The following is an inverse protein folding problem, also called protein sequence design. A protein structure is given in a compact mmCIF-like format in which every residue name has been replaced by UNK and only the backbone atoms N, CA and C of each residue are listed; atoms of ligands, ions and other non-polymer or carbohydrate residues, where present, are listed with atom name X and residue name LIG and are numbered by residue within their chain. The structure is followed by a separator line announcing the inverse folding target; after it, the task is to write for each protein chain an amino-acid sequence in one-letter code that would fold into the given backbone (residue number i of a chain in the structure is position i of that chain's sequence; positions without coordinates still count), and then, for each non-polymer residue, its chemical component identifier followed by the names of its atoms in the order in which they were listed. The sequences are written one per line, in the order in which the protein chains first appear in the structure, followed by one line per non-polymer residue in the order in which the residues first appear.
data_IF_247018401830
#
_entry.id   IF_247018401830
#
_cell.length_a   1.000
_cell.length_b   1.000
_cell.length_c   1.000
_cell.angle_alpha   90.00
_cell.angle_beta   90.00
_cell.angle_gamma   90.00
#
_symmetry.space_group_name_H-M   'P 1'
#
loop_
_entity.id
_entity.type
_entity.pdbx_description
1 polymer ?
#
# COMPACT_ATOMS: atom_id res chain seq x y z
N UNK A 1 -40.40 46.72 -42.20
CA UNK A 1 -40.63 46.83 -40.53
C UNK A 1 -40.68 45.00 -40.40
N UNK A 2 -39.47 44.67 -39.80
CA UNK A 2 -39.34 43.44 -40.03
C UNK A 2 -39.00 43.14 -37.79
N UNK A 3 -39.79 42.43 -37.54
CA UNK A 3 -40.01 41.78 -36.44
C UNK A 3 -38.81 42.06 -35.48
N UNK A 4 -39.58 42.36 -33.91
CA UNK A 4 -38.38 42.55 -32.58
C UNK A 4 -38.75 40.54 -32.17
N UNK A 5 -38.87 39.64 -32.87
CA UNK A 5 -39.46 38.10 -32.22
C UNK A 5 -38.43 37.55 -31.59
N UNK A 6 -36.57 37.72 -32.36
CA UNK A 6 -35.64 36.98 -32.59
C UNK A 6 -34.99 36.69 -30.84
N UNK A 7 -35.09 38.14 -29.99
CA UNK A 7 -34.57 38.39 -28.54
C UNK A 7 -35.26 37.28 -27.68
N UNK A 8 -36.51 37.55 -28.25
CA UNK A 8 -37.66 36.28 -26.53
C UNK A 8 -37.28 34.81 -27.16
N UNK A 9 -37.13 34.65 -28.32
CA UNK A 9 -37.13 33.40 -28.55
C UNK A 9 -35.96 32.22 -28.33
N UNK A 10 -34.84 33.13 -28.36
CA UNK A 10 -33.49 32.96 -27.89
C UNK A 10 -33.12 33.40 -26.27
N UNK A 11 -33.99 34.01 -25.73
CA UNK A 11 -33.78 33.58 -24.31
C UNK A 11 -34.69 32.41 -23.81
N UNK A 12 -35.93 32.41 -24.38
CA UNK A 12 -36.22 31.11 -24.02
C UNK A 12 -35.47 30.21 -24.33
N UNK A 13 -35.15 29.57 -25.46
CA UNK A 13 -34.13 28.66 -26.18
C UNK A 13 -33.19 28.79 -25.12
N UNK A 14 -32.20 29.28 -23.95
CA UNK A 14 -31.20 29.64 -23.03
C UNK A 14 -32.42 29.01 -22.01
N UNK A 15 -33.31 28.93 -21.61
CA UNK A 15 -33.70 27.96 -20.23
C UNK A 15 -34.50 26.73 -20.66
N UNK A 16 -34.75 26.06 -21.80
CA UNK A 16 -34.43 24.89 -21.97
C UNK A 16 -33.01 24.13 -22.15
N UNK A 17 -31.96 25.25 -21.93
CA UNK A 17 -30.47 24.40 -21.87
C UNK A 17 -30.17 24.21 -20.49
N UNK A 18 -31.21 24.15 -19.58
CA UNK A 18 -30.69 23.68 -18.54
C UNK A 18 -30.62 22.36 -18.60
N UNK A 19 -29.39 21.40 -18.59
CA UNK A 19 -28.33 20.82 -18.35
C UNK A 19 -29.14 19.71 -17.04
N UNK A 20 -30.51 19.31 -17.04
CA UNK A 20 -30.22 18.17 -15.72
C UNK A 20 -29.30 17.17 -15.87
N UNK A 21 -28.28 17.38 -14.55
CA UNK A 21 -27.68 16.19 -14.54
C UNK A 21 -28.31 14.90 -14.97
N UNK A 22 -27.95 14.25 -15.63
CA UNK A 22 -28.19 12.91 -15.97
C UNK A 22 -27.75 12.02 -15.11
N UNK A 23 -29.06 12.00 -14.31
CA UNK A 23 -29.14 11.01 -13.05
C UNK A 23 -28.65 9.29 -13.96
N UNK A 24 -27.54 9.15 -14.27
CA UNK A 24 -27.02 7.89 -14.69
C UNK A 24 -28.11 6.69 -14.14
N UNK A 25 -29.34 6.50 -14.31
CA UNK A 25 -29.67 5.38 -14.11
C UNK A 25 -29.12 3.77 -14.48
N UNK A 26 -28.38 3.86 -13.06
CA UNK A 26 -27.78 2.20 -12.69
C UNK A 26 -29.08 1.07 -12.84
N UNK A 27 -28.69 0.48 -13.99
CA UNK A 27 -29.77 -0.65 -14.19
C UNK A 27 -29.46 -2.01 -13.01
N UNK A 28 -28.21 -1.92 -12.28
CA UNK A 28 -27.75 -2.98 -11.64
C UNK A 28 -27.42 -1.91 -10.81
N UNK A 29 -27.28 -2.53 -8.97
CA UNK A 29 -26.96 -1.43 -8.28
C UNK A 29 -26.68 -2.41 -7.29
N UNK A 30 -25.65 -2.63 -6.74
CA UNK A 30 -25.26 -3.46 -5.48
C UNK A 30 -24.78 -2.70 -4.47
N UNK A 31 -25.37 -3.09 -3.16
CA UNK A 31 -24.95 -1.93 -1.92
C UNK A 31 -23.73 -3.27 -0.83
N UNK A 32 -22.83 -3.07 -0.55
CA UNK A 32 -21.87 -3.67 0.00
C UNK A 32 -22.01 -3.45 1.63
N UNK A 33 -22.49 -4.39 2.26
CA UNK A 33 -22.58 -3.91 3.92
C UNK A 33 -21.24 -3.65 4.59
N UNK A 34 -20.89 -3.38 6.02
CA UNK A 34 -19.78 -3.43 6.31
C UNK A 34 -18.77 -5.05 6.61
N UNK A 35 -20.24 -5.97 7.11
CA UNK A 35 -19.38 -6.93 7.14
C UNK A 35 -19.18 -7.47 5.64
N UNK A 36 -19.71 -7.29 4.91
CA UNK A 36 -19.46 -7.19 3.64
C UNK A 36 -17.78 -7.23 3.10
N UNK A 37 -17.32 -5.72 3.60
CA UNK A 37 -15.82 -5.07 3.68
C UNK A 37 -15.22 -5.43 4.61
N UNK A 38 -15.74 -5.94 5.68
CA UNK A 38 -15.05 -6.74 6.47
C UNK A 38 -14.50 -8.26 6.20
N UNK A 39 -15.18 -9.09 5.43
CA UNK A 39 -14.55 -10.33 5.01
C UNK A 39 -13.76 -10.25 4.00
N UNK A 40 -13.70 -8.77 2.65
CA UNK A 40 -13.24 -8.44 1.51
C UNK A 40 -11.64 -8.55 2.13
N UNK A 41 -11.58 -7.14 3.43
CA UNK A 41 -10.37 -6.97 3.65
C UNK A 41 -9.73 -7.87 4.53
N UNK A 42 -10.48 -9.44 5.16
CA UNK A 42 -9.52 -10.09 5.50
C UNK A 42 -9.08 -11.03 4.54
N UNK A 43 -10.13 -11.42 3.17
CA UNK A 43 -9.28 -12.13 2.30
C UNK A 43 -8.33 -11.18 1.74
N UNK A 44 -8.41 -10.42 1.60
CA UNK A 44 -7.15 -9.25 1.05
C UNK A 44 -5.54 -9.46 1.84
N UNK A 45 -5.97 -9.17 3.18
CA UNK A 45 -4.57 -9.04 3.76
C UNK A 45 -4.18 -10.89 4.07
N UNK A 46 -5.38 -11.64 3.76
CA UNK A 46 -4.35 -12.81 3.65
C UNK A 46 -3.79 -13.45 2.49
N UNK A 47 -4.32 -13.09 1.36
CA UNK A 47 -3.61 -12.77 0.15
C UNK A 47 -2.59 -11.84 0.26
N UNK A 48 -2.21 -10.89 0.57
CA UNK A 48 -0.82 -9.85 0.89
C UNK A 48 -0.32 -10.96 1.59
N UNK A 49 -0.07 -11.59 2.99
CA UNK A 49 0.54 -12.49 3.50
C UNK A 49 1.24 -13.53 2.33
N UNK A 50 0.30 -14.77 1.73
CA UNK A 50 0.66 -15.26 1.03
C UNK A 50 1.21 -14.86 -0.23
N UNK A 51 1.27 -13.77 -0.78
CA UNK A 51 1.99 -12.83 -1.98
C UNK A 51 3.36 -12.48 -1.53
N UNK A 52 3.63 -11.96 -0.03
CA UNK A 52 4.88 -11.09 0.38
C UNK A 52 5.66 -12.67 0.84
N UNK A 53 5.26 -14.06 1.45
CA UNK A 53 5.91 -14.54 1.23
C UNK A 53 5.81 -16.35 0.57
N UNK A 54 7.28 -17.02 0.70
CA UNK A 54 8.41 -16.41 0.45
C UNK A 54 8.57 -14.96 -0.21
N UNK A 55 9.44 -14.09 0.32
CA UNK A 55 10.22 -13.29 -0.03
C UNK A 55 11.65 -13.10 -0.01
N UNK A 56 12.50 -12.90 -0.89
CA UNK A 56 13.79 -12.29 -0.60
C UNK A 56 14.11 -11.21 -0.93
N UNK A 57 15.08 -11.05 0.41
CA UNK A 57 15.33 -9.60 0.89
C UNK A 57 16.84 -9.51 0.61
N UNK A 58 17.59 -7.86 0.23
CA UNK A 58 18.64 -7.96 -0.24
C UNK A 58 19.83 -8.20 0.78
N UNK A 59 21.16 -8.60 0.18
CA UNK A 59 22.06 -8.77 1.17
C UNK A 59 22.62 -7.24 2.04
N UNK A 60 22.71 -7.70 3.06
CA UNK A 60 23.46 -6.51 3.89
C UNK A 60 24.97 -6.68 4.00
N UNK A 61 25.45 -5.59 3.95
CA UNK A 61 27.32 -5.72 4.62
C UNK A 61 27.13 -4.59 5.09
N UNK A 62 28.12 -4.26 6.01
CA UNK A 62 28.82 -3.27 6.93
C UNK A 62 29.87 -3.66 7.56
N UNK A 63 30.56 -2.61 7.61
CA UNK A 63 32.17 -2.16 8.13
C UNK A 63 32.03 -1.19 9.29
N UNK A 64 32.65 -1.77 10.32
CA UNK A 64 32.68 -0.69 11.83
C UNK A 64 34.01 -0.90 12.47
N UNK A 65 34.82 0.32 13.07
CA UNK A 65 35.84 0.17 13.66
C UNK A 65 35.61 0.05 15.18
N UNK A 66 35.88 -1.26 16.30
CA UNK A 66 35.66 -1.10 17.46
C UNK A 66 37.36 -1.27 18.19
N UNK A 67 37.29 -0.20 19.02
CA UNK A 67 38.67 0.02 19.68
C UNK A 67 38.51 -1.44 19.96
N UNK A 68 40.16 -1.45 20.50
CA UNK A 68 40.46 -2.79 20.92
C UNK A 68 40.57 -4.27 19.91
N UNK A 69 39.72 -4.38 19.14
CA UNK A 69 39.01 -5.04 18.38
C UNK A 69 39.95 -4.95 16.63
N UNK A 70 39.51 -4.20 16.38
CA UNK A 70 39.93 -3.52 15.11
C UNK A 70 38.85 -3.40 14.11
N UNK A 71 39.14 -3.45 12.68
CA UNK A 71 37.86 -3.25 11.72
C UNK A 71 37.10 -4.56 11.90
N UNK A 72 36.06 -4.44 11.63
CA UNK A 72 34.88 -5.60 11.53
C UNK A 72 34.18 -5.28 10.94
N UNK A 73 34.37 -5.99 9.88
CA UNK A 73 33.28 -6.57 8.47
C UNK A 73 32.20 -7.47 8.54
N UNK A 74 30.82 -7.48 8.34
CA UNK A 74 30.16 -8.23 9.05
C UNK A 74 29.04 -8.01 7.91
N UNK A 75 28.52 -9.10 7.45
CA UNK A 75 27.66 -9.55 6.31
C UNK A 75 26.58 -10.26 6.70
N UNK A 76 25.63 -10.39 6.19
CA UNK A 76 23.83 -10.97 6.19
C UNK A 76 23.25 -11.00 4.72
N UNK A 77 23.35 -12.72 4.56
CA UNK A 77 22.96 -12.50 2.85
C UNK A 77 22.06 -14.15 2.83
N UNK A 78 21.13 -14.07 1.77
CA UNK A 78 20.31 -15.03 1.84
C UNK A 78 18.93 -14.93 2.44
N UNK A 79 18.95 -13.49 2.95
CA UNK A 79 17.80 -13.49 3.84
C UNK A 79 16.54 -13.67 3.10
N UNK A 80 16.06 -14.49 3.94
CA UNK A 80 14.14 -15.06 3.42
C UNK A 80 13.45 -14.41 4.59
N UNK A 81 12.13 -13.64 3.88
CA UNK A 81 11.20 -13.79 4.27
C UNK A 81 9.96 -14.71 4.14
N UNK A 82 10.19 -15.73 5.17
CA UNK A 82 9.31 -17.07 5.43
C UNK A 82 8.09 -16.63 5.78
N UNK A 83 7.70 -16.08 6.42
CA UNK A 83 6.00 -15.85 7.32
C UNK A 83 6.10 -14.59 7.91
N UNK A 84 4.62 -13.91 7.52
CA UNK A 84 4.12 -12.80 8.28
C UNK A 84 2.81 -13.57 9.37
N UNK A 85 2.85 -12.68 10.30
CA UNK A 85 1.79 -12.55 10.86
C UNK A 85 1.12 -11.64 11.23
N UNK A 86 -0.09 -11.27 11.05
CA UNK A 86 -1.00 -9.95 10.79
C UNK A 86 -1.99 -10.35 12.50
N UNK A 87 -2.03 -8.96 13.47
CA UNK A 87 -2.48 -9.22 14.70
C UNK A 87 -4.03 -8.92 14.63
N UNK A 88 -3.88 -7.35 13.78
CA UNK A 88 -5.11 -6.68 13.48
C UNK A 88 -5.06 -6.28 11.92
N UNK A 89 -5.99 -6.42 11.25
CA UNK A 89 -6.93 -5.15 10.27
C UNK A 89 -8.30 -4.36 9.93
N UNK A 90 -8.26 -3.20 9.45
CA UNK A 90 -9.09 -2.48 9.30
C UNK A 90 -9.82 -1.86 8.28
N UNK A 91 -10.89 -1.64 7.75
CA UNK A 91 -10.91 -1.09 6.60
C UNK A 91 -12.19 -0.28 6.67
N UNK A 92 -12.15 0.76 6.16
CA UNK A 92 -12.94 2.37 5.85
C UNK A 92 -12.95 2.51 4.88
N UNK A 93 -14.62 2.86 4.66
CA UNK A 93 -14.94 3.87 3.39
C UNK A 93 -14.39 5.56 3.62
N UNK A 94 -14.24 5.96 2.61
CA UNK A 94 -14.00 7.50 2.69
C UNK A 94 -14.34 8.16 1.38
N UNK A 95 -14.26 9.38 0.88
CA UNK A 95 -15.09 9.92 0.21
C UNK A 95 -14.64 9.92 -1.26
N UNK A 96 -13.58 9.02 -1.31
CA UNK A 96 -13.08 8.81 -2.03
C UNK A 96 -12.34 7.38 -2.82
N UNK A 97 -12.72 6.19 -2.07
CA UNK A 97 -12.47 5.03 -1.62
C UNK A 97 -12.56 4.31 -0.69
N UNK A 98 -11.87 2.89 -0.48
CA UNK A 98 -11.47 2.20 0.29
C UNK A 98 -10.71 1.61 0.45
N UNK A 99 -10.08 2.01 2.13
CA UNK A 99 -8.46 1.50 2.81
C UNK A 99 -9.21 0.69 3.39
N UNK A 100 -7.66 -0.30 2.97
CA UNK A 100 -7.53 -1.27 3.97
C UNK A 100 -6.25 -1.30 4.81
N UNK A 101 -6.25 -1.43 6.21
CA UNK A 101 -4.69 -1.30 6.80
C UNK A 101 -4.85 -2.50 7.67
N UNK A 102 -3.40 -2.89 7.70
CA UNK A 102 -3.02 -4.01 8.53
C UNK A 102 -1.83 -3.84 9.74
N UNK A 103 -1.72 -4.56 10.61
CA UNK A 103 -0.69 -4.58 11.45
C UNK A 103 -0.28 -5.88 11.81
N UNK A 104 0.88 -5.72 11.89
CA UNK A 104 1.91 -6.87 11.83
C UNK A 104 2.12 -7.37 12.77
N UNK A 105 2.08 -8.18 13.26
CA UNK A 105 2.51 -9.04 14.52
C UNK A 105 4.14 -9.41 14.58
N UNK A 106 4.45 -10.40 13.76
CA UNK A 106 5.65 -10.62 13.27
C UNK A 106 6.62 -11.15 11.86
N UNK A 107 7.74 -10.98 11.78
CA UNK A 107 8.00 -11.77 10.57
C UNK A 107 9.15 -12.55 11.15
N UNK A 108 9.03 -13.75 10.11
CA UNK A 108 10.18 -14.79 10.11
C UNK A 108 10.74 -14.58 8.96
N UNK A 109 12.63 -14.48 9.89
CA UNK A 109 13.10 -14.16 9.15
C UNK A 109 14.32 -15.33 8.84
N UNK A 110 14.64 -16.17 7.79
CA UNK A 110 15.89 -16.95 7.63
C UNK A 110 17.24 -16.25 7.12
N UNK A 111 18.09 -16.33 7.24
CA UNK A 111 20.19 -15.27 7.17
C UNK A 111 20.90 -16.44 7.05
N UNK A 112 22.18 -16.04 6.10
CA UNK A 112 23.19 -16.63 6.65
C UNK A 112 23.94 -15.45 7.17
N UNK A 113 24.50 -15.47 8.05
CA UNK A 113 25.31 -14.26 8.56
C UNK A 113 26.87 -14.96 8.33
N UNK A 114 27.97 -13.69 7.93
CA UNK A 114 29.27 -13.87 8.69
C UNK A 114 29.95 -12.58 9.37
N UNK A 115 31.30 -12.68 9.51
CA UNK A 115 31.77 -11.23 10.47
C UNK A 115 33.57 -12.08 9.70
N UNK A 116 34.37 -10.90 9.50
CA UNK A 116 35.60 -10.78 9.88
C UNK A 116 36.33 -9.59 10.73
N UNK A 117 37.37 -9.99 10.90
CA UNK A 117 38.18 -8.70 11.83
C UNK A 117 39.48 -8.48 11.05
N UNK A 118 39.64 -7.78 11.18
CA UNK A 118 40.94 -7.21 10.90
C UNK A 118 42.00 -6.03 11.79
N UNK A 119 42.28 -7.26 12.92
CA UNK A 119 42.68 -6.18 14.15
C UNK A 119 44.50 -5.81 13.48
N UNK A 120 44.65 -4.38 14.33
CA UNK A 120 45.99 -3.78 14.40
C UNK A 120 46.44 -4.46 15.34
N UNK A 121 47.36 -5.47 15.41
CA UNK A 121 47.96 -6.00 16.81
C UNK A 121 49.35 -4.93 16.40
N UNK A 122 49.89 -4.30 17.33
CA UNK A 122 50.92 -3.81 17.61
C UNK A 122 51.65 -5.14 18.54
N UNK A 123 52.46 -5.55 18.03
CA UNK A 123 53.33 -6.34 18.64
C UNK A 123 54.31 -5.50 19.60
N UNK A 124 54.41 -5.48 20.57
CA UNK A 124 55.55 -4.50 21.15
C UNK A 124 56.11 -5.37 21.67
#
# INVERSE_FOLDING_TARGET
MGTPLLLPLLVTLQLFTASSPAVASSHISVVISQSGLDFAKDLLVSHAVATLTPLNVPDIERTMSIPLVGTVRMAASGILLDGLAVTNSTVAVGDTGVVVAASLASANLTMEWNYSYSAWIVTN
#
